data_IF_119708518305
#
_entry.id   IF_119708518305
#
_cell.length_a   1.000
_cell.length_b   1.000
_cell.length_c   1.000
_cell.angle_alpha   90.00
_cell.angle_beta   90.00
_cell.angle_gamma   90.00
#
_symmetry.space_group_name_H-M   'P 1'
#
loop_
_entity.id
_entity.type
_entity.pdbx_description
1 polymer ?
#
# COMPACT_ATOMS: atom_id res chain seq x y z
N UNK A 1 -9.42 -9.88 3.67
CA UNK A 1 -8.26 -10.23 2.46
C UNK A 1 -7.07 -9.45 2.21
N UNK A 2 -5.14 -9.77 2.96
CA UNK A 2 -4.78 -8.24 2.12
C UNK A 2 -4.83 -8.75 0.88
N UNK A 3 -4.98 -7.54 0.31
CA UNK A 3 -5.04 -7.18 -1.07
C UNK A 3 -4.06 -6.33 -1.57
N UNK A 4 -3.21 -5.47 -0.99
CA UNK A 4 -2.59 -4.61 -1.84
C UNK A 4 -1.42 -4.24 -0.56
N UNK A 5 -0.36 -5.37 -0.95
CA UNK A 5 0.47 -5.91 -0.65
C UNK A 5 1.81 -4.90 -1.05
N UNK A 6 2.64 -4.38 -0.30
CA UNK A 6 3.89 -3.10 -0.20
C UNK A 6 4.65 -2.76 0.37
N UNK A 7 5.68 -2.44 0.57
CA UNK A 7 6.72 -2.20 1.39
C UNK A 7 6.68 -1.79 2.63
N UNK A 8 5.77 -0.76 2.77
CA UNK A 8 5.22 -0.18 4.30
C UNK A 8 4.47 -0.93 5.22
N UNK A 9 3.28 -1.46 4.21
CA UNK A 9 2.06 -2.00 4.75
C UNK A 9 2.58 -3.65 5.53
N UNK A 10 3.55 -4.25 4.61
CA UNK A 10 4.18 -5.32 4.90
C UNK A 10 4.81 -4.96 6.03
N UNK A 11 5.46 -4.16 6.28
CA UNK A 11 6.46 -3.82 7.47
C UNK A 11 5.59 -2.96 8.88
N UNK A 12 4.85 -2.52 8.34
CA UNK A 12 3.79 -2.26 9.30
C UNK A 12 2.67 -2.84 9.96
N UNK A 13 2.37 -4.29 9.17
CA UNK A 13 1.16 -5.55 9.82
C UNK A 13 2.92 -6.22 10.49
N UNK A 14 3.78 -6.55 10.27
CA UNK A 14 4.89 -7.19 11.10
C UNK A 14 4.94 -8.82 10.25
N UNK A 15 4.90 -8.16 8.40
CA UNK A 15 4.93 -9.12 7.44
C UNK A 15 6.56 -9.78 7.62
N UNK A 16 7.32 -10.41 7.91
CA UNK A 16 8.41 -10.56 7.98
C UNK A 16 9.11 -11.84 6.56
N UNK A 17 7.99 -12.53 6.11
CA UNK A 17 8.41 -13.19 4.84
C UNK A 17 7.40 -13.01 3.64
N UNK A 18 7.27 -12.84 2.55
CA UNK A 18 7.05 -12.95 1.46
C UNK A 18 7.23 -13.74 0.49
N UNK A 19 6.13 -14.16 0.18
CA UNK A 19 6.08 -15.33 -0.96
C UNK A 19 5.49 -14.97 -2.58
N UNK A 20 6.66 -14.78 -2.89
CA UNK A 20 6.25 -14.40 -4.31
C UNK A 20 6.90 -14.86 -5.67
N UNK A 21 6.18 -14.88 -6.18
CA UNK A 21 6.70 -14.85 -8.30
C UNK A 21 7.17 -13.76 -8.89
N UNK A 22 7.38 -12.15 -7.67
CA UNK A 22 7.50 -10.96 -8.46
C UNK A 22 9.48 -10.93 -7.88
N UNK A 23 10.00 -10.18 -8.52
CA UNK A 23 11.26 -9.91 -8.12
C UNK A 23 10.76 -8.55 -7.03
N UNK A 24 11.33 -9.46 -5.94
CA UNK A 24 11.07 -8.16 -4.71
C UNK A 24 12.75 -7.75 -3.99
N UNK A 25 13.59 -8.28 -5.23
CA UNK A 25 14.82 -7.94 -4.53
C UNK A 25 15.69 -6.48 -4.28
N UNK A 26 14.89 -5.82 -4.89
CA UNK A 26 15.22 -3.98 -4.68
C UNK A 26 14.61 -3.76 -3.37
N UNK A 27 13.49 -4.16 -2.76
CA UNK A 27 12.76 -3.98 -1.80
C UNK A 27 13.58 -5.11 -0.43
N UNK A 28 13.80 -5.77 -0.71
CA UNK A 28 13.73 -6.64 0.68
C UNK A 28 15.41 -7.64 0.42
N UNK A 29 16.27 -7.03 -0.85
CA UNK A 29 17.14 -8.00 -0.55
C UNK A 29 17.06 -9.55 -1.42
N UNK A 30 18.45 -10.24 -1.69
CA UNK A 30 17.96 -11.54 -2.11
C UNK A 30 17.36 -12.24 -1.76
N UNK A 31 16.29 -13.25 -2.21
CA UNK A 31 15.29 -13.82 -1.83
C UNK A 31 15.86 -14.88 -0.62
N UNK A 32 15.52 -15.04 0.56
CA UNK A 32 15.96 -16.28 1.50
C UNK A 32 16.11 -17.77 1.42
N UNK A 33 15.08 -17.90 0.39
CA UNK A 33 15.04 -19.37 -0.62
C UNK A 33 15.02 -18.99 -1.88
N UNK A 34 15.36 -19.66 -2.93
CA UNK A 34 15.35 -19.35 -4.50
C UNK A 34 14.84 -20.24 -4.68
N UNK A 35 13.77 -20.79 -5.28
CA UNK A 35 13.28 -21.80 -5.67
C UNK A 35 13.56 -21.63 -7.29
N UNK A 36 14.81 -23.20 -7.39
CA UNK A 36 15.21 -23.12 -9.00
C UNK A 36 14.44 -24.37 -9.17
N UNK A 37 13.64 -25.26 -8.77
CA UNK A 37 12.89 -26.68 -9.16
C UNK A 37 11.33 -25.84 -9.75
N UNK A 38 11.74 -26.44 -11.21
CA UNK A 38 10.85 -26.13 -11.78
C UNK A 38 9.55 -27.37 -11.51
N UNK A 39 8.49 -26.71 -11.65
CA UNK A 39 7.41 -27.67 -11.79
C UNK A 39 6.76 -27.64 -13.56
N UNK A 40 6.16 -28.86 -13.55
CA UNK A 40 5.18 -28.39 -14.93
C UNK A 40 3.95 -29.18 -14.40
N UNK A 41 2.85 -28.16 -14.96
CA UNK A 41 1.52 -28.35 -14.62
C UNK A 41 0.93 -29.66 -15.62
N UNK A 42 0.06 -29.79 -15.80
CA UNK A 42 -0.90 -31.08 -16.23
C UNK A 42 -0.78 -30.87 -17.71
N UNK A 43 -0.06 -30.23 -18.37
CA UNK A 43 -0.10 -29.33 -19.41
C UNK A 43 1.43 -29.82 -19.67
N UNK A 44 2.39 -29.87 -19.39
CA UNK A 44 3.87 -29.85 -19.32
C UNK A 44 4.47 -28.50 -19.12
N UNK A 45 3.68 -27.34 -18.79
CA UNK A 45 3.60 -26.09 -19.36
C UNK A 45 4.77 -25.70 -17.84
N UNK A 46 5.94 -25.29 -18.28
CA UNK A 46 7.26 -24.98 -16.41
C UNK A 46 6.25 -23.82 -15.85
N UNK A 47 6.11 -24.37 -14.34
CA UNK A 47 5.47 -23.39 -13.64
C UNK A 47 6.46 -22.78 -12.70
N UNK A 48 6.59 -21.35 -12.47
CA UNK A 48 7.40 -20.78 -11.70
C UNK A 48 6.80 -20.78 -10.53
N UNK A 49 7.84 -21.35 -9.26
CA UNK A 49 7.28 -21.31 -8.05
C UNK A 49 7.91 -19.89 -7.54
N UNK A 50 7.15 -19.26 -6.50
CA UNK A 50 7.53 -18.54 -6.07
C UNK A 50 8.73 -18.53 -4.82
N UNK A 51 9.45 -17.15 -5.44
CA UNK A 51 10.62 -17.01 -3.84
C UNK A 51 10.12 -16.68 -2.73
N UNK A 52 10.93 -16.82 -1.63
CA UNK A 52 10.86 -16.29 -0.19
C UNK A 52 11.80 -14.99 0.19
N UNK A 53 11.01 -13.92 0.41
CA UNK A 53 11.70 -12.77 0.12
C UNK A 53 11.57 -12.79 2.33
N UNK A 54 12.48 -12.41 2.83
CA UNK A 54 12.79 -11.71 4.21
C UNK A 54 12.38 -10.14 4.34
N UNK A 55 11.07 -9.88 5.09
CA UNK A 55 11.19 -8.26 5.01
C UNK A 55 12.24 -7.64 6.25
N UNK A 56 13.13 -6.82 5.97
CA UNK A 56 14.08 -6.49 7.00
C UNK A 56 13.22 -5.34 7.92
N UNK A 57 12.42 -4.78 7.64
CA UNK A 57 11.53 -3.52 7.82
C UNK A 57 10.24 -3.87 8.72
N UNK A 58 10.40 -4.99 8.59
CA UNK A 58 9.18 -5.42 9.41
C UNK A 58 9.18 -5.46 11.02
N UNK A 59 7.59 -4.52 11.97
CA UNK A 59 7.95 -3.79 12.66
C UNK A 59 7.07 -4.99 13.58
N UNK A 60 7.15 -4.62 14.95
CA UNK A 60 6.78 -5.69 16.19
C UNK A 60 5.35 -5.80 16.22
N UNK A 61 4.93 -6.50 17.23
CA UNK A 61 3.09 -6.45 17.06
C UNK A 61 2.46 -5.06 18.14
N UNK A 62 3.76 -4.45 18.96
CA UNK A 62 3.51 -3.41 19.10
C UNK A 62 4.66 -2.79 19.43
N UNK A 63 5.07 -1.18 19.26
CA UNK A 63 6.28 -0.18 19.21
C UNK A 63 5.41 1.51 19.54
N UNK A 64 6.72 1.80 20.17
CA UNK A 64 6.50 3.58 20.45
C UNK A 64 6.37 3.96 18.91
N UNK A 65 5.18 5.52 19.00
CA UNK A 65 4.91 6.43 18.13
C UNK A 65 4.76 7.91 18.80
N UNK A 66 4.82 8.60 18.35
CA UNK A 66 5.11 10.20 18.67
C UNK A 66 3.67 10.04 19.13
N UNK A 67 3.52 10.97 19.48
CA UNK A 67 1.88 11.51 20.00
C UNK A 67 1.13 12.30 19.04
N UNK A 68 1.82 12.89 17.65
CA UNK A 68 0.93 13.03 16.64
C UNK A 68 0.22 11.82 15.97
N UNK A 69 0.57 10.57 16.57
CA UNK A 69 -0.21 9.66 15.59
C UNK A 69 -1.48 9.23 16.49
N UNK A 70 -1.86 10.09 17.50
CA UNK A 70 -2.89 9.99 18.89
C UNK A 70 -4.17 10.71 17.39
N UNK A 71 -3.73 11.17 16.81
CA UNK A 71 -4.47 12.09 15.66
C UNK A 71 -4.80 11.77 14.33
N UNK A 72 -3.91 11.31 13.73
CA UNK A 72 -3.53 10.10 12.84
C UNK A 72 -5.37 9.68 12.75
N UNK A 73 -6.04 9.93 11.54
CA UNK A 73 -7.25 9.58 11.20
C UNK A 73 -6.85 9.21 9.81
N UNK A 74 -7.47 7.70 9.44
CA UNK A 74 -7.54 6.80 7.89
C UNK A 74 -8.98 6.83 7.35
N UNK A 75 -9.92 7.49 8.15
CA UNK A 75 -11.47 7.99 7.76
C UNK A 75 -12.35 8.80 8.69
N UNK A 76 -12.95 9.86 8.34
CA UNK A 76 -13.79 10.34 8.73
C UNK A 76 -14.95 9.85 8.37
N UNK A 77 -16.33 10.39 9.43
CA UNK A 77 -17.74 10.60 9.03
C UNK A 77 -18.07 11.74 8.71
N UNK A 78 -19.21 11.47 7.88
CA UNK A 78 -19.97 12.72 7.28
C UNK A 78 -20.94 13.12 8.05
N UNK A 79 -21.90 14.10 7.62
CA UNK A 79 -22.74 14.54 8.41
C UNK A 79 -23.88 13.35 8.15
N UNK A 80 -24.27 12.37 7.76
CA UNK A 80 -25.31 11.31 7.79
C UNK A 80 -24.28 10.05 8.29
N UNK A 81 -23.17 10.16 9.17
CA UNK A 81 -22.46 9.02 9.61
C UNK A 81 -21.97 8.22 8.28
N UNK A 82 -21.41 8.42 7.31
CA UNK A 82 -21.03 7.37 6.47
C UNK A 82 -19.66 8.34 6.15
N UNK A 83 -18.77 7.16 6.19
CA UNK A 83 -17.53 6.95 6.10
C UNK A 83 -16.51 7.64 4.87
N UNK A 84 -15.73 8.39 5.33
CA UNK A 84 -15.43 9.24 3.85
C UNK A 84 -13.53 8.96 4.26
N UNK A 85 -13.15 8.73 3.32
CA UNK A 85 -11.36 8.64 3.46
C UNK A 85 -10.69 9.73 3.49
N UNK A 86 -9.96 9.85 4.64
CA UNK A 86 -9.24 11.46 4.38
C UNK A 86 -7.99 11.76 3.49
N UNK A 87 -7.37 10.68 3.13
CA UNK A 87 -6.30 10.98 2.34
C UNK A 87 -7.18 10.42 0.45
N UNK A 88 -6.26 10.77 -0.25
CA UNK A 88 -6.80 11.13 -1.84
C UNK A 88 -6.31 9.50 -2.27
N UNK A 89 -4.83 9.07 -2.10
CA UNK A 89 -4.58 7.71 -2.38
C UNK A 89 -3.83 7.29 -1.08
N UNK A 90 -3.56 5.79 -1.44
CA UNK A 90 -3.03 4.95 -0.68
C UNK A 90 -1.53 5.42 -0.27
N UNK A 91 -1.21 5.46 -1.10
CA UNK A 91 0.76 6.38 -1.09
C UNK A 91 0.27 7.58 -0.06
N UNK A 92 -0.71 8.85 -0.57
CA UNK A 92 -0.44 9.62 0.80
C UNK A 92 -0.52 9.24 1.76
N UNK A 93 -1.66 8.60 2.33
CA UNK A 93 -2.08 7.70 3.56
C UNK A 93 -0.96 7.12 4.39
N UNK A 94 -0.09 6.29 3.39
CA UNK A 94 1.30 6.00 4.35
C UNK A 94 1.96 7.03 4.18
N UNK A 95 2.78 7.72 3.59
CA UNK A 95 3.57 8.73 3.91
C UNK A 95 2.85 9.64 4.98
N UNK A 96 1.57 9.64 5.07
CA UNK A 96 1.06 10.84 6.24
C UNK A 96 1.31 10.07 7.71
N UNK A 97 0.86 8.38 7.64
CA UNK A 97 1.03 7.81 8.78
C UNK A 97 2.40 7.81 9.13
N UNK A 98 3.57 7.38 9.02
CA UNK A 98 4.84 7.63 9.20
C UNK A 98 4.97 8.96 9.41
N UNK A 99 4.80 10.41 8.73
CA UNK A 99 4.89 11.32 9.50
C UNK A 99 4.53 11.25 10.55
N UNK A 100 3.41 10.86 11.18
CA UNK A 100 2.88 10.98 12.35
C UNK A 100 3.40 9.93 13.47
N UNK A 101 3.80 8.64 12.74
CA UNK A 101 4.06 8.06 13.84
C UNK A 101 5.44 7.99 14.74
N UNK A 102 6.38 8.89 13.51
CA UNK A 102 7.45 9.29 13.66
C UNK A 102 7.42 10.66 14.38
N UNK A 103 6.64 11.51 14.26
CA UNK A 103 6.29 12.76 15.03
C UNK A 103 6.96 14.06 14.07
N UNK A 104 7.33 13.65 12.53
CA UNK A 104 8.13 14.67 12.05
C UNK A 104 6.91 15.53 11.55
N UNK A 105 7.63 17.11 11.80
CA UNK A 105 7.24 18.12 11.40
C UNK A 105 6.61 18.60 9.80
N UNK A 106 7.85 17.83 8.74
CA UNK A 106 7.51 17.52 7.43
C UNK A 106 7.17 15.87 6.55
N UNK A 107 6.74 16.07 5.82
CA UNK A 107 6.31 14.83 5.20
C UNK A 107 7.17 14.01 5.38
N UNK A 108 7.16 12.59 5.47
CA UNK A 108 7.80 11.11 5.32
C UNK A 108 7.72 11.04 4.26
N UNK A 109 7.98 11.14 2.66
CA UNK A 109 7.73 10.82 1.76
C UNK A 109 8.61 9.64 1.14
N UNK A 110 7.92 8.76 1.71
CA UNK A 110 8.26 7.50 1.13
C UNK A 110 7.88 7.24 -0.30
N UNK A 111 6.64 7.26 -0.72
CA UNK A 111 6.13 7.24 -2.10
C UNK A 111 6.31 8.66 -2.56
N UNK A 112 6.67 8.75 -3.71
CA UNK A 112 6.90 9.94 -4.45
C UNK A 112 6.28 9.62 -5.94
N UNK A 113 5.32 10.81 -6.40
CA UNK A 113 4.89 10.86 -7.51
C UNK A 113 5.52 11.14 -8.72
N UNK A 114 5.80 10.19 -9.75
CA UNK A 114 6.38 10.17 -11.03
C UNK A 114 5.49 11.47 -12.09
N UNK A 115 6.20 11.42 -13.18
CA UNK A 115 5.79 12.69 -13.89
C UNK A 115 5.35 12.09 -14.90
N UNK A 116 3.94 12.41 -15.28
CA UNK A 116 2.85 12.28 -16.01
C UNK A 116 3.00 12.89 -17.49
N UNK A 117 3.71 12.55 -18.71
CA UNK A 117 3.98 13.18 -19.82
C UNK A 117 2.83 13.23 -20.34
N UNK A 118 2.03 12.69 -20.77
CA UNK A 118 0.73 12.27 -21.89
C UNK A 118 -1.09 13.37 -20.77
N UNK A 119 -1.34 14.01 -20.53
CA UNK A 119 -2.63 13.74 -19.71
C UNK A 119 -3.35 12.99 -20.27
N UNK A 120 -4.04 12.54 -19.02
CA UNK A 120 -4.97 11.74 -19.34
C UNK A 120 -6.22 11.14 -20.05
N UNK A 121 -6.95 12.74 -20.54
CA UNK A 121 -7.77 12.71 -21.41
C UNK A 121 -7.30 12.66 -22.78
N UNK A 122 -5.99 12.95 -22.98
CA UNK A 122 -5.42 12.46 -24.26
C UNK A 122 -3.93 11.41 -24.62
N UNK A 123 -4.76 10.15 -23.81
CA UNK A 123 -4.31 9.11 -23.41
C UNK A 123 -4.47 8.19 -24.71
N UNK A 124 -3.75 8.03 -25.51
CA UNK A 124 -3.68 6.92 -27.01
C UNK A 124 -4.83 5.46 -26.73
N UNK A 125 -5.45 5.73 -27.54
CA UNK A 125 -6.85 4.37 -27.67
C UNK A 125 -6.85 4.32 -29.01
N UNK A 126 -7.35 2.55 -28.41
CA UNK A 126 -7.04 1.58 -29.57
C UNK A 126 -8.56 1.22 -29.20
N UNK A 127 -9.57 0.79 -30.17
CA UNK A 127 -10.98 0.53 -30.02
C UNK A 127 -11.97 0.74 -28.79
N UNK A 128 -11.76 1.97 -28.32
CA UNK A 128 -12.23 2.60 -27.57
C UNK A 128 -12.37 4.36 -27.51
N UNK A 129 -12.86 5.05 -27.56
CA UNK A 129 -13.27 6.36 -27.65
C UNK A 129 -13.15 6.93 -26.38
N UNK A 130 -12.56 8.24 -25.93
CA UNK A 130 -12.83 9.16 -24.69
C UNK A 130 -13.88 9.71 -24.80
N UNK A 131 -15.00 9.75 -23.87
CA UNK A 131 -15.77 10.57 -23.87
C UNK A 131 -15.64 11.94 -23.08
N UNK A 132 -16.52 12.98 -22.83
CA UNK A 132 -16.12 13.93 -21.90
C UNK A 132 -16.69 13.34 -20.19
N UNK A 133 -15.43 14.09 -19.85
CA UNK A 133 -16.08 14.10 -18.12
C UNK A 133 -17.40 13.48 -17.92
N UNK A 134 -17.56 12.65 -16.93
CA UNK A 134 -19.10 12.41 -16.44
C UNK A 134 -18.62 12.05 -15.13
N UNK A 135 -19.23 13.19 -13.66
CA UNK A 135 -19.01 12.60 -12.51
C UNK A 135 -17.48 12.64 -11.94
N UNK A 136 -16.74 13.46 -12.52
CA UNK A 136 -15.51 13.83 -12.21
C UNK A 136 -14.78 12.45 -12.33
N UNK A 137 -15.01 11.68 -13.52
CA UNK A 137 -14.00 10.81 -14.20
C UNK A 137 -13.72 10.64 -15.38
N UNK A 138 -12.71 10.57 -16.21
CA UNK A 138 -12.05 10.41 -17.59
C UNK A 138 -12.62 8.73 -17.87
N UNK A 139 -13.52 9.33 -19.05
CA UNK A 139 -14.73 7.78 -19.35
C UNK A 139 -13.85 7.52 -20.77
N UNK A 140 -13.49 6.26 -20.88
CA UNK A 140 -13.29 5.81 -22.71
C UNK A 140 -14.80 4.73 -22.64
N UNK A 141 -15.07 4.58 -24.07
CA UNK A 141 -16.30 3.81 -24.06
C UNK A 141 -16.11 2.74 -24.96
N UNK A 142 -15.66 1.15 -24.98
CA UNK A 142 -15.63 0.48 -25.71
C UNK A 142 -16.08 0.01 -27.31
N UNK A 143 -15.44 0.27 -28.13
CA UNK A 143 -16.17 1.05 -29.84
C UNK A 143 -17.12 -0.62 -30.30
N UNK A 144 -15.73 -1.42 -30.14
CA UNK A 144 -16.47 -3.06 -30.49
C UNK A 144 -15.91 -4.42 -29.66
N UNK A 145 -16.82 -5.25 -28.69
CA UNK A 145 -16.53 -5.96 -27.83
C UNK A 145 -15.88 -7.32 -28.59
N UNK A 146 -15.58 -7.21 -29.66
CA UNK A 146 -15.02 -8.32 -30.39
C UNK A 146 -13.32 -8.00 -30.48
N UNK A 147 -13.13 -6.96 -30.38
CA UNK A 147 -11.59 -6.71 -30.38
C UNK A 147 -11.33 -6.21 -28.85
N UNK A 148 -9.58 -6.29 -28.63
CA UNK A 148 -9.33 -5.84 -27.58
C UNK A 148 -9.44 -4.22 -27.29
N UNK A 149 -9.54 -3.45 -26.37
CA UNK A 149 -9.73 -2.56 -25.98
C UNK A 149 -8.49 -1.43 -24.98
N UNK A 150 -7.89 -0.89 -25.68
CA UNK A 150 -6.44 -0.24 -24.88
C UNK A 150 -6.86 1.30 -24.75
N UNK A 151 -6.31 2.08 -24.00
CA UNK A 151 -5.72 3.19 -23.52
C UNK A 151 -3.88 3.12 -23.11
N UNK A 152 -3.56 3.69 -23.64
CA UNK A 152 -1.98 4.18 -23.32
C UNK A 152 -1.49 5.70 -22.74
N UNK A 153 -0.54 5.63 -21.64
CA UNK A 153 -0.03 6.77 -20.88
C UNK A 153 1.23 6.72 -21.08
N UNK A 154 2.10 7.89 -20.83
CA UNK A 154 3.36 8.10 -20.94
C UNK A 154 3.53 8.72 -19.74
N UNK A 155 4.70 8.53 -19.10
CA UNK A 155 5.41 8.61 -17.80
C UNK A 155 7.24 8.89 -17.85
N UNK A 156 7.76 10.06 -17.28
CA UNK A 156 8.85 10.23 -17.05
C UNK A 156 8.94 9.76 -15.41
N UNK A 157 9.99 8.82 -15.48
CA UNK A 157 9.95 8.04 -13.82
C UNK A 157 11.48 7.69 -13.88
N UNK A 158 12.08 7.82 -12.62
CA UNK A 158 13.39 7.34 -12.10
C UNK A 158 13.69 6.34 -12.40
N UNK A 159 14.48 5.92 -12.99
CA UNK A 159 15.37 4.01 -13.28
C UNK A 159 15.94 3.29 -12.05
N UNK A 160 15.99 2.08 -12.06
CA UNK A 160 16.12 1.42 -10.99
C UNK A 160 15.77 0.93 -9.22
N UNK A 161 14.38 2.09 -9.47
CA UNK A 161 13.49 1.95 -8.30
C UNK A 161 12.36 1.38 -8.49
N UNK A 162 11.90 0.77 -7.53
CA UNK A 162 10.58 0.24 -7.70
C UNK A 162 9.18 0.90 -7.89
N UNK A 163 8.62 0.57 -8.88
CA UNK A 163 7.14 0.94 -9.05
C UNK A 163 5.85 0.82 -8.74
N UNK A 164 4.98 1.40 -8.27
CA UNK A 164 3.44 1.43 -8.10
C UNK A 164 2.62 1.75 -8.77
N UNK A 165 1.73 1.19 -9.24
CA UNK A 165 0.33 1.81 -10.15
C UNK A 165 -0.76 1.88 -9.11
N UNK A 166 -1.52 3.04 -8.90
CA UNK A 166 -2.70 3.14 -8.49
C UNK A 166 -3.36 3.90 -9.29
N UNK A 167 -4.33 3.04 -9.63
CA UNK A 167 -5.67 3.84 -10.38
C UNK A 167 -6.89 4.16 -9.27
N UNK A 168 -7.15 5.33 -9.54
CA UNK A 168 -8.86 5.53 -8.38
C UNK A 168 -9.95 5.51 -9.49
N UNK A 169 -10.30 4.18 -9.42
CA UNK A 169 -11.30 3.35 -11.00
C UNK A 169 -12.37 2.75 -9.79
N UNK A 170 -13.81 2.86 -10.33
CA UNK A 170 -14.44 1.59 -10.00
C UNK A 170 -15.02 0.97 -10.68
N UNK A 171 -14.89 0.97 -11.97
CA UNK A 171 -14.43 0.25 -13.47
C UNK A 171 -13.72 0.39 -14.08
N UNK A 172 -13.44 -0.30 -14.83
CA UNK A 172 -13.54 -1.36 -15.25
C UNK A 172 -13.37 -2.57 -13.73
N UNK A 173 -14.23 -3.80 -13.70
CA UNK A 173 -13.58 -4.62 -13.00
C UNK A 173 -12.55 -5.38 -13.12
N UNK A 174 -11.56 -5.73 -14.52
CA UNK A 174 -11.17 -6.08 -14.73
C UNK A 174 -10.22 -5.34 -15.73
N UNK A 175 -9.13 -5.06 -15.85
CA UNK A 175 -7.80 -4.04 -16.19
C UNK A 175 -6.88 -5.10 -16.30
N UNK A 176 -5.72 -5.11 -17.67
CA UNK A 176 -4.83 -5.63 -17.73
C UNK A 176 -3.45 -4.19 -17.66
N UNK A 177 -2.72 -4.50 -17.27
CA UNK A 177 -1.87 -4.12 -17.22
C UNK A 177 -0.41 -4.24 -17.71
N UNK A 178 -0.10 -3.60 -18.28
CA UNK A 178 1.58 -3.40 -19.44
C UNK A 178 2.47 -2.51 -18.96
N UNK A 179 3.41 -2.76 -18.92
CA UNK A 179 4.36 -1.56 -19.00
C UNK A 179 5.34 -2.00 -19.80
N UNK A 180 5.81 -1.17 -20.94
CA UNK A 180 6.74 -0.95 -22.01
C UNK A 180 6.56 -2.25 -22.55
N UNK A 181 5.54 -2.62 -22.74
CA UNK A 181 5.02 -3.91 -23.49
C UNK A 181 4.79 -5.07 -22.59
N UNK A 182 5.28 -5.43 -21.54
CA UNK A 182 5.94 -6.34 -20.39
C UNK A 182 4.37 -6.52 -19.88
N UNK A 183 3.68 -7.30 -19.67
CA UNK A 183 2.61 -7.56 -18.61
C UNK A 183 2.99 -7.64 -17.15
N UNK A 184 2.41 -6.87 -16.34
CA UNK A 184 2.58 -6.52 -15.05
C UNK A 184 1.03 -7.29 -14.67
N UNK A 185 0.07 -8.08 -15.00
CA UNK A 185 -0.85 -8.97 -14.27
C UNK A 185 -2.22 -7.76 -14.74
N UNK A 186 -3.22 -7.30 -13.54
CA UNK A 186 -4.02 -6.88 -13.94
C UNK A 186 -4.69 -6.17 -12.70
N UNK A 187 -5.94 -5.26 -12.85
CA UNK A 187 -6.52 -5.10 -11.51
C UNK A 187 -8.09 -5.97 -11.94
N UNK A 188 -8.57 -6.69 -10.85
CA UNK A 188 -9.56 -7.61 -10.52
C UNK A 188 -10.43 -6.90 -9.39
N UNK A 189 -11.78 -6.79 -9.92
CA UNK A 189 -12.57 -5.90 -8.56
C UNK A 189 -14.15 -6.93 -8.81
N UNK A 190 -14.52 -6.73 -7.93
CA UNK A 190 -15.78 -7.01 -7.37
C UNK A 190 -16.38 -5.86 -7.31
N UNK A 191 -18.26 -6.02 -7.08
CA UNK A 191 -19.38 -5.39 -6.99
C UNK A 191 -19.07 -4.86 -6.04
N UNK A 192 -18.21 -5.11 -4.51
CA UNK A 192 -18.22 -4.15 -3.57
C UNK A 192 -16.73 -3.83 -3.31
N UNK A 193 -15.86 -3.97 -4.12
CA UNK A 193 -14.34 -3.16 -3.93
C UNK A 193 -14.37 -1.90 -4.16
N UNK A 194 -14.52 -1.35 -2.98
CA UNK A 194 -13.63 -0.18 -2.60
C UNK A 194 -12.40 0.35 -2.77
N UNK A 195 -11.34 -0.18 -3.63
CA UNK A 195 -10.92 0.47 -4.71
C UNK A 195 -9.16 1.18 -4.90
N UNK A 196 -8.62 1.10 -3.76
CA UNK A 196 -7.72 0.80 -3.85
C UNK A 196 -6.23 -0.20 -4.35
N UNK A 197 -6.24 -0.01 -4.97
CA UNK A 197 -5.55 -0.86 -6.15
C UNK A 197 -4.12 -0.59 -6.37
N UNK A 198 -3.27 -0.74 -5.70
CA UNK A 198 -2.12 -0.87 -5.87
C UNK A 198 -1.77 -1.87 -6.52
N UNK A 199 -0.96 -1.72 -7.41
CA UNK A 199 -0.14 -3.04 -8.49
C UNK A 199 1.66 -2.56 -8.29
N UNK A 200 2.52 -3.45 -8.11
CA UNK A 200 4.02 -3.04 -8.04
C UNK A 200 3.81 -3.36 -9.62
N UNK A 201 4.62 -2.52 -10.38
CA UNK A 201 5.25 -2.63 -11.66
C UNK A 201 6.56 -3.04 -11.88
N UNK A 202 7.54 -3.21 -10.74
CA UNK A 202 8.48 -3.66 -11.03
C UNK A 202 9.29 -2.24 -10.91
N UNK A 203 10.87 -2.45 -11.23
CA UNK A 203 12.05 -2.02 -11.36
C UNK A 203 11.87 -1.31 -13.12
N UNK A 204 12.19 -0.34 -14.12
CA UNK A 204 12.49 -0.01 -15.11
C UNK A 204 13.90 0.53 -15.45
N UNK A 205 14.18 0.17 -16.58
CA UNK A 205 15.70 0.85 -17.15
C UNK A 205 15.93 1.86 -17.88
N UNK A 206 14.49 2.57 -18.54
CA UNK A 206 14.88 3.16 -19.11
C UNK A 206 13.74 4.04 -18.31
N UNK A 207 14.24 5.90 -18.32
CA UNK A 207 12.49 7.06 -17.37
C UNK A 207 12.01 7.08 -18.46
N UNK A 208 11.50 7.37 -19.88
CA UNK A 208 9.98 6.85 -20.68
C UNK A 208 9.75 5.83 -20.15
N UNK A 209 8.87 5.68 -19.84
CA UNK A 209 7.48 4.53 -19.59
C UNK A 209 6.31 4.84 -20.23
N UNK A 210 5.85 3.71 -20.96
CA UNK A 210 4.37 3.34 -21.70
C UNK A 210 3.82 2.29 -20.77
N UNK A 211 2.42 3.09 -20.21
CA UNK A 211 1.61 2.35 -19.31
C UNK A 211 0.39 1.94 -20.19
N UNK A 212 -0.03 0.56 -20.76
CA UNK A 212 -0.60 0.33 -21.62
C UNK A 212 -1.98 -0.14 -20.35
N UNK A 213 -2.93 0.12 -20.50
CA UNK A 213 -4.22 -0.59 -19.41
C UNK A 213 -5.19 -0.67 -20.74
N UNK A 214 -5.55 -2.18 -20.37
CA UNK A 214 -6.16 -3.04 -21.78
C UNK A 214 -7.60 -3.54 -20.94
N UNK A 215 -8.65 -2.55 -21.49
CA UNK A 215 -10.05 -3.23 -20.85
C UNK A 215 -10.46 -4.51 -21.15
N UNK A 216 -10.87 -5.48 -20.26
CA UNK A 216 -11.24 -6.81 -20.61
C UNK A 216 -13.13 -6.91 -21.71
N UNK A 217 -13.13 -8.01 -22.35
CA UNK A 217 -14.43 -7.32 -23.51
C UNK A 217 -15.70 -7.32 -22.88
N UNK A 218 -15.41 -7.80 -21.12
CA UNK A 218 -17.10 -8.31 -20.24
C UNK A 218 -16.99 -6.59 -19.70
N UNK A 219 -16.55 -5.41 -19.94
CA UNK A 219 -16.27 -4.42 -19.59
C UNK A 219 -16.60 -2.90 -20.80
N UNK A 220 -18.02 -2.70 -20.30
CA UNK A 220 -17.89 -1.39 -21.77
C UNK A 220 -17.38 -0.16 -21.54
N UNK A 221 -16.65 -0.14 -20.39
CA UNK A 221 -16.55 1.57 -20.10
C UNK A 221 -14.92 1.34 -19.46
N UNK A 222 -13.82 1.83 -19.73
CA UNK A 222 -12.59 2.29 -18.24
C UNK A 222 -13.32 4.33 -18.03
N UNK A 223 -13.42 4.19 -16.54
CA UNK A 223 -13.42 5.05 -15.62
C UNK A 223 -12.17 5.18 -14.77
N UNK A 224 -11.80 6.28 -15.23
CA UNK A 224 -10.68 7.04 -14.06
C UNK A 224 -10.76 8.01 -13.46
N UNK A 225 -11.13 8.26 -12.27
CA UNK A 225 -11.16 9.26 -11.55
C UNK A 225 -9.96 10.26 -12.07
N UNK A 226 -10.98 11.49 -12.07
CA UNK A 226 -9.98 13.13 -12.45
C UNK A 226 -9.82 13.81 -11.39
N UNK A 227 -10.72 13.86 -10.34
CA UNK A 227 -10.05 14.88 -9.35
C UNK A 227 -10.06 14.36 -7.42
N UNK A 228 -9.29 14.30 -7.03
CA UNK A 228 -9.38 13.94 -5.78
C UNK A 228 -10.71 14.71 -4.42
N UNK A 229 -10.27 14.14 -3.49
CA UNK A 229 -11.74 15.04 -2.43
C UNK A 229 -11.43 15.58 -2.44
N UNK A 230 -10.41 16.73 -2.64
CA UNK A 230 -10.14 18.58 -2.32
C UNK A 230 -10.80 18.91 -3.46
N UNK A 231 -10.53 18.15 -4.74
CA UNK A 231 -11.03 18.49 -6.36
C UNK A 231 -10.17 19.27 -7.14
N UNK A 232 -8.69 18.36 -6.63
CA UNK A 232 -7.45 18.48 -7.10
C UNK A 232 -7.41 17.91 -8.61
N UNK A 233 -7.36 18.00 -9.51
CA UNK A 233 -6.51 16.94 -10.62
C UNK A 233 -5.46 15.42 -10.26
N UNK A 234 -5.56 14.57 -10.36
CA UNK A 234 -4.72 13.38 -10.41
C UNK A 234 -3.50 14.34 -11.27
N UNK A 235 -2.06 14.16 -10.92
CA UNK A 235 -1.08 14.90 -11.35
C UNK A 235 -0.23 13.50 -12.02
N UNK A 236 -0.51 12.26 -11.04
CA UNK A 236 0.14 11.35 -12.05
C UNK A 236 -0.54 9.66 -10.93
N UNK A 237 -0.34 8.76 -11.59
CA UNK A 237 -0.74 7.44 -11.22
C UNK A 237 -0.04 6.27 -10.80
N UNK A 238 1.23 7.38 -11.77
CA UNK A 238 2.46 5.94 -10.88
C UNK A 238 3.62 6.70 -9.89
N UNK A 239 3.84 6.21 -8.91
CA UNK A 239 4.57 6.37 -7.96
C UNK A 239 5.76 5.47 -7.64
N UNK A 240 7.07 5.85 -7.17
CA UNK A 240 8.17 4.81 -7.12
C UNK A 240 8.58 5.55 -5.19
N UNK A 241 9.14 4.21 -5.03
CA UNK A 241 9.83 4.02 -3.73
C UNK A 241 11.31 4.78 -3.19
N UNK A 242 11.09 5.33 -2.50
CA UNK A 242 12.18 6.26 -1.70
C UNK A 242 13.16 5.22 -0.39
N UNK A 243 13.71 3.93 -1.03
CA UNK A 243 14.70 3.07 0.07
C UNK A 243 15.57 3.68 1.12
N UNK A 244 15.68 4.69 0.52
CA UNK A 244 16.22 5.43 1.79
C UNK A 244 15.57 5.85 3.17
N UNK A 245 14.60 7.00 2.79
CA UNK A 245 13.95 7.29 3.43
C UNK A 245 12.86 5.76 3.73
N UNK A 246 12.47 4.86 3.33
CA UNK A 246 11.92 3.83 3.99
C UNK A 246 12.85 3.20 5.44
N UNK A 247 13.89 3.20 5.01
CA UNK A 247 14.71 2.51 5.83
C UNK A 247 15.18 3.22 6.94
N UNK A 248 15.08 4.75 6.78
CA UNK A 248 15.04 5.59 8.29
C UNK A 248 14.11 5.27 9.25
N UNK A 249 12.76 5.64 8.54
CA UNK A 249 11.56 4.85 9.36
C UNK A 249 11.29 3.80 9.67
N UNK A 250 11.19 2.79 9.33
CA UNK A 250 11.46 1.20 9.69
C UNK A 250 12.25 1.47 10.65
N UNK A 251 13.72 1.68 10.46
CA UNK A 251 14.70 1.61 11.38
C UNK A 251 14.43 2.65 12.69
N UNK A 252 14.50 3.36 12.56
CA UNK A 252 13.81 4.40 13.65
C UNK A 252 12.74 3.35 15.04
N UNK A 253 11.29 3.50 13.61
CA UNK A 253 10.11 2.61 14.42
C UNK A 253 10.75 1.39 15.32
N UNK A 254 11.39 0.13 14.50
CA UNK A 254 11.96 -0.70 15.46
C UNK A 254 12.88 -0.51 16.54
N UNK A 255 13.63 0.84 16.68
CA UNK A 255 14.10 0.83 17.83
C UNK A 255 13.27 0.83 18.94
N UNK A 256 12.15 1.25 18.92
CA UNK A 256 10.88 1.41 19.98
C UNK A 256 9.78 0.31 19.90
N UNK A 257 10.15 -1.50 19.37
CA UNK A 257 9.72 -2.35 19.16
C UNK A 257 9.39 -3.60 20.78
N UNK A 258 8.16 -3.79 20.86
CA UNK A 258 8.30 -4.90 21.86
C UNK A 258 8.62 -6.16 21.60
N UNK A 259 8.92 -6.34 22.40
CA UNK A 259 10.02 -7.94 22.53
C UNK A 259 8.98 -9.11 23.26
N UNK A 260 8.26 -10.12 22.48
CA UNK A 260 7.43 -11.00 23.04
C UNK A 260 8.37 -11.66 23.82
N UNK A 261 7.93 -12.49 24.81
CA UNK A 261 8.75 -13.87 25.65
C UNK A 261 8.53 -15.05 24.85
N UNK A 262 9.71 -15.36 25.07
CA UNK A 262 9.54 -16.75 24.52
C UNK A 262 8.66 -18.07 24.93
N UNK A 263 7.93 -17.66 25.88
CA UNK A 263 7.16 -19.07 26.39
C UNK A 263 5.48 -18.02 26.70
N UNK A 264 5.11 -17.16 25.79
CA UNK A 264 3.92 -16.85 26.40
C UNK A 264 2.52 -17.89 26.13
N UNK A 265 1.88 -18.24 26.95
CA UNK A 265 0.57 -18.93 26.87
C UNK A 265 -0.42 -18.23 25.88
N UNK A 266 -1.29 -19.04 25.41
CA UNK A 266 -2.26 -18.78 24.41
C UNK A 266 -3.03 -17.75 24.81
N UNK A 267 -3.38 -17.46 25.91
CA UNK A 267 -4.56 -16.31 25.83
C UNK A 267 -4.26 -15.25 26.75
N UNK A 268 -2.74 -14.74 27.03
CA UNK A 268 -2.33 -13.47 27.08
C UNK A 268 -0.94 -13.18 26.21
N UNK A 269 -0.31 -12.33 25.77
CA UNK A 269 1.06 -12.14 25.83
C UNK A 269 1.66 -11.17 26.77
N UNK A 270 2.62 -11.66 26.52
CA UNK A 270 3.94 -11.03 28.19
C UNK A 270 5.32 -10.63 26.98
N UNK A 271 5.53 -9.50 27.19
CA UNK A 271 6.96 -9.27 26.64
C UNK A 271 7.66 -7.99 27.57
N UNK A 272 8.20 -6.81 26.47
CA UNK A 272 9.07 -5.81 27.21
C UNK A 272 9.04 -5.08 26.14
N UNK A 273 9.08 -3.81 26.09
CA UNK A 273 9.23 -2.60 25.59
C UNK A 273 9.70 -1.47 25.98
N UNK A 274 11.00 -0.64 25.03
CA UNK A 274 12.03 0.43 25.79
C UNK A 274 11.11 1.88 25.44
N UNK A 275 10.75 2.40 26.11
CA UNK A 275 10.35 4.11 26.30
C UNK A 275 11.16 4.67 26.34
N UNK A 276 11.01 5.99 25.80
CA UNK A 276 12.19 7.14 25.33
C UNK A 276 11.56 8.08 25.98
N UNK A 277 10.20 8.41 26.72
CA UNK A 277 9.31 9.57 27.43
C UNK A 277 9.08 9.45 28.31
N UNK A 278 8.68 10.19 29.16
CA UNK A 278 7.94 9.97 30.10
C UNK A 278 6.44 9.11 30.13
N UNK A 279 6.13 9.72 29.08
CA UNK A 279 4.00 9.20 28.80
C UNK A 279 4.70 8.85 26.86
N UNK A 280 4.41 7.51 26.76
CA UNK A 280 5.16 7.05 25.53
C UNK A 280 3.64 6.61 25.46
N UNK A 281 3.01 6.94 23.53
CA UNK A 281 2.22 6.52 22.99
C UNK A 281 2.75 5.07 22.48
N UNK A 282 2.14 3.91 22.35
CA UNK A 282 2.05 2.71 22.01
C UNK A 282 1.09 2.21 20.90
N UNK A 283 2.07 2.29 19.62
CA UNK A 283 0.63 1.44 18.79
C UNK A 283 0.69 0.25 18.55
N UNK A 284 -0.57 -0.68 18.27
CA UNK A 284 -0.59 -2.04 17.84
C UNK A 284 -0.93 -2.24 16.01
N UNK A 285 -0.39 -3.74 15.98
CA UNK A 285 -1.03 -4.04 14.62
C UNK A 285 -2.37 -4.86 14.90
N UNK A 286 -2.83 -4.87 16.65
CA UNK A 286 -4.03 -5.53 17.10
C UNK A 286 -5.48 -4.97 16.56
N UNK A 287 -6.27 -5.25 16.05
CA UNK A 287 -7.69 -4.61 16.10
C UNK A 287 -8.41 -4.00 17.54
N UNK A 288 -8.90 -2.91 17.44
CA UNK A 288 -8.89 -2.46 18.60
C UNK A 288 -10.37 -3.64 19.14
N UNK A 289 -10.43 -3.53 20.64
CA UNK A 289 -11.66 -4.09 20.68
C UNK A 289 -11.99 -3.67 22.80
N UNK A 290 -13.06 -3.76 23.14
CA UNK A 290 -13.44 -2.89 24.31
C UNK A 290 -12.88 -4.31 25.39
N UNK A 291 -12.54 -5.26 25.13
CA UNK A 291 -12.44 -6.81 25.76
C UNK A 291 -11.00 -6.68 26.25
N UNK A 292 -9.96 -5.98 25.69
CA UNK A 292 -8.44 -5.68 25.65
C UNK A 292 -8.66 -5.43 27.37
N UNK A 293 -7.68 -5.96 27.57
CA UNK A 293 -6.66 -5.97 29.40
C UNK A 293 -5.32 -6.09 28.77
N UNK A 294 -4.95 -4.45 29.02
CA UNK A 294 -3.38 -4.41 29.16
C UNK A 294 -2.91 -3.90 30.07
N UNK A 295 -1.34 -4.39 30.70
CA UNK A 295 -1.07 -4.40 31.73
C UNK A 295 0.19 -4.09 31.64
N UNK A 296 0.79 -2.60 32.32
CA UNK A 296 2.40 -2.24 31.88
C UNK A 296 3.02 -2.67 33.74
N UNK A 297 3.73 -2.85 33.66
CA UNK A 297 4.05 -3.79 35.63
C UNK A 297 3.37 -3.97 36.79
N UNK A 298 2.63 -4.82 36.05
CA UNK A 298 1.26 -5.20 36.38
C UNK A 298 0.19 -4.24 36.99
N UNK A 299 0.17 -3.06 36.19
CA UNK A 299 -0.81 -2.37 36.32
C UNK A 299 -1.95 -1.86 35.15
N UNK A 300 -3.19 -2.34 35.27
CA UNK A 300 -4.06 -2.05 33.99
C UNK A 300 -3.85 -0.36 33.52
N UNK A 301 -3.50 -0.61 32.27
CA UNK A 301 -3.69 1.12 31.76
C UNK A 301 -4.85 1.16 30.62
N UNK A 302 -4.98 2.05 30.46
CA UNK A 302 -6.21 2.60 29.70
C UNK A 302 -6.05 2.16 27.78
N UNK A 303 -6.69 1.46 27.48
CA UNK A 303 -6.47 1.42 26.10
C UNK A 303 -7.27 2.29 25.07
N UNK A 304 -6.54 2.64 23.69
CA UNK A 304 -7.64 3.49 23.22
C UNK A 304 -7.44 2.77 21.81
N UNK A 305 -8.40 3.82 21.10
CA UNK A 305 -8.43 3.43 19.16
C UNK A 305 -7.39 4.22 18.99
N UNK A 306 -6.36 3.91 17.84
CA UNK A 306 -5.53 4.44 16.70
C UNK A 306 -5.65 4.30 15.36
N UNK A 307 -5.27 5.10 14.83
CA UNK A 307 -5.42 4.76 13.31
C UNK A 307 -6.94 4.59 12.93
N UNK A 308 -7.92 4.75 13.69
CA UNK A 308 -9.74 4.46 13.93
C UNK A 308 -9.85 3.09 13.85
N UNK A 309 -9.25 2.14 14.27
CA UNK A 309 -9.32 0.59 13.79
C UNK A 309 -8.38 0.11 14.86
N UNK A 310 -7.31 0.36 15.42
CA UNK A 310 -5.75 0.05 16.27
C UNK A 310 -5.96 0.16 17.74
N UNK A 311 -5.33 -1.01 18.50
CA UNK A 311 -5.12 -0.99 19.67
C UNK A 311 -4.60 -0.11 19.94
N UNK A 312 -3.74 0.79 20.93
CA UNK A 312 -3.37 1.86 21.19
C UNK A 312 -3.32 1.79 23.02
N UNK A 313 -2.44 2.10 23.44
CA UNK A 313 -2.39 2.81 24.67
C UNK A 313 -0.87 3.62 25.09
N UNK A 314 -1.54 4.07 26.61
CA UNK A 314 0.37 4.88 26.77
C UNK A 314 1.49 4.30 28.05
N UNK A 315 2.29 4.39 28.15
CA UNK A 315 2.87 3.77 28.70
C UNK A 315 3.12 5.25 29.86
N UNK A 316 3.56 5.41 31.04
CA UNK A 316 4.10 6.23 31.56
C UNK A 316 5.17 6.02 32.47
N UNK A 317 6.79 6.87 32.31
CA UNK A 317 7.54 6.50 32.96
C UNK A 317 8.51 5.85 31.42
N UNK A 318 9.52 6.60 31.20
CA UNK A 318 10.74 6.22 30.55
C UNK A 318 11.92 4.79 30.97
N UNK A 319 11.95 3.87 30.21
CA UNK A 319 12.90 2.62 30.35
C UNK A 319 12.22 1.44 30.15
N UNK A 320 13.05 0.36 30.37
CA UNK A 320 12.47 -1.29 29.63
C UNK A 320 11.50 -1.64 30.65
#
# INVERSE_FOLDING_TARGET
>A
KYVDSNPVSDSFFGIRYLVTDQDMSYVYGEPVYKNEVFRYDEDFTPVNRPDVYRNPYALSLAFGVADAYEQFHVFTEDNKGKRVDVYNTPMDLYNEMLTAMLGEDKLVEVFKKTTQVTPTASAETSNCTYGNTIDNHYKWTVDSKDTEASITLHYDVPTGTELYLYIPSGYPREVKVAVNGSSKGGFEGGSDSTYRRIASLGKVTKSDLTLKLTIKNSSNNLYIRQKNTEGKVYDSYIYYIDMDVLTDAMTRLQQMGYRIDDNCPDDHMTGSITTRQDSQLIATTIPYDEGWNVYVDGKKVEVRRTADALLGFRIDGAGE
#
